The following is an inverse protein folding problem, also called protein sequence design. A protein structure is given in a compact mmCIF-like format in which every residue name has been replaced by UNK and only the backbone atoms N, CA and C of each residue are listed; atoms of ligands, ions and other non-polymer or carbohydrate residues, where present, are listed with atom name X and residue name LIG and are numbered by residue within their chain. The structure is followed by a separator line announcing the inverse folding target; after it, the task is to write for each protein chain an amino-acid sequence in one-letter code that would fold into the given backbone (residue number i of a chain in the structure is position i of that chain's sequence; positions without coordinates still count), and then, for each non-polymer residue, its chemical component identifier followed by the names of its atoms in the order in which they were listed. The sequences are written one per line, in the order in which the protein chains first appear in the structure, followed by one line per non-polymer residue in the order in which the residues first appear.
data_IF_441225464739
#
_entry.id   IF_441225464739
#
_cell.length_a   1.000
_cell.length_b   1.000
_cell.length_c   1.000
_cell.angle_alpha   90.00
_cell.angle_beta   90.00
_cell.angle_gamma   90.00
#
_symmetry.space_group_name_H-M   'P 1'
#
loop_
_entity.id
_entity.type
_entity.pdbx_description
1 polymer ?
#
# COMPACT_ATOMS: atom_id res chain seq x y z
N UNK A 1 -32.64 77.18 -33.62
CA UNK A 1 -34.03 76.52 -33.19
C UNK A 1 -34.20 75.56 -34.40
N UNK A 2 -34.81 74.59 -34.19
CA UNK A 2 -35.15 73.72 -35.26
C UNK A 2 -34.03 72.54 -36.21
N UNK A 3 -34.47 71.21 -35.29
CA UNK A 3 -34.53 69.92 -35.87
C UNK A 3 -32.79 69.32 -35.91
N UNK A 4 -32.77 68.56 -35.46
CA UNK A 4 -31.95 66.77 -36.57
C UNK A 4 -31.53 66.00 -35.15
N UNK A 5 -33.05 65.19 -34.54
CA UNK A 5 -32.87 63.92 -34.26
C UNK A 5 -33.44 62.86 -35.51
N UNK A 6 -32.13 62.70 -35.87
CA UNK A 6 -32.58 61.18 -36.72
C UNK A 6 -31.43 60.20 -36.98
N UNK A 7 -30.84 59.17 -36.53
CA UNK A 7 -29.91 58.46 -37.34
C UNK A 7 -28.79 58.12 -36.03
N UNK A 8 -29.27 57.54 -34.99
CA UNK A 8 -28.36 56.47 -34.14
C UNK A 8 -29.69 55.46 -33.78
N UNK A 9 -30.32 54.96 -34.81
CA UNK A 9 -30.22 53.54 -34.80
C UNK A 9 -30.18 52.77 -36.23
N UNK A 10 -28.67 52.49 -36.20
CA UNK A 10 -28.24 51.65 -37.02
C UNK A 10 -26.90 50.84 -36.88
N UNK A 11 -26.68 49.32 -37.04
CA UNK A 11 -25.01 49.16 -37.02
C UNK A 11 -25.35 48.69 -35.63
N UNK A 12 -26.20 48.07 -34.82
CA UNK A 12 -25.28 47.12 -33.67
C UNK A 12 -26.19 45.82 -33.67
N UNK A 13 -26.73 45.18 -35.10
CA UNK A 13 -27.26 44.01 -35.46
C UNK A 13 -26.62 42.62 -35.87
N UNK A 14 -26.16 42.42 -36.65
CA UNK A 14 -25.37 41.52 -37.25
C UNK A 14 -24.20 40.74 -36.74
N UNK A 15 -23.73 41.27 -35.36
CA UNK A 15 -22.29 40.39 -34.81
C UNK A 15 -22.84 39.70 -34.01
N UNK A 16 -23.30 39.75 -32.80
CA UNK A 16 -23.99 38.70 -31.54
C UNK A 16 -25.04 37.62 -31.92
N UNK A 17 -25.62 37.40 -33.24
CA UNK A 17 -26.17 36.08 -33.91
C UNK A 17 -24.84 35.05 -34.43
N UNK A 18 -23.69 35.41 -34.85
CA UNK A 18 -22.64 34.48 -35.30
C UNK A 18 -21.91 33.78 -33.68
N UNK A 19 -22.00 34.55 -32.61
CA UNK A 19 -21.18 33.54 -31.28
C UNK A 19 -22.13 33.35 -30.65
N UNK A 20 -23.61 33.23 -30.39
CA UNK A 20 -24.29 32.19 -30.04
C UNK A 20 -24.94 31.22 -30.16
N UNK A 21 -24.59 30.70 -32.09
CA UNK A 21 -25.72 29.75 -32.64
C UNK A 21 -24.17 28.37 -32.50
N UNK A 22 -22.85 28.94 -31.68
CA UNK A 22 -22.22 27.58 -31.98
C UNK A 22 -21.97 27.05 -30.31
N UNK A 23 -22.76 27.69 -29.28
CA UNK A 23 -22.26 27.43 -28.04
C UNK A 23 -23.72 26.50 -27.87
N UNK A 24 -24.79 25.73 -28.60
CA UNK A 24 -25.71 24.80 -28.60
C UNK A 24 -25.88 23.49 -29.43
N UNK A 25 -24.33 23.31 -29.74
CA UNK A 25 -24.16 22.12 -30.93
C UNK A 25 -22.99 21.65 -30.14
N UNK A 26 -22.35 22.30 -29.16
CA UNK A 26 -21.70 21.17 -28.33
C UNK A 26 -22.11 19.89 -27.62
N UNK A 27 -21.81 18.54 -27.97
CA UNK A 27 -22.43 17.79 -26.66
C UNK A 27 -21.29 18.06 -25.97
N UNK A 28 -22.16 17.79 -24.33
CA UNK A 28 -21.35 17.99 -23.04
C UNK A 28 -21.24 16.25 -23.07
N UNK A 29 -19.74 16.46 -22.88
CA UNK A 29 -18.94 15.18 -22.83
C UNK A 29 -19.54 14.64 -21.47
N UNK A 30 -20.04 13.68 -21.11
CA UNK A 30 -20.53 13.47 -19.86
C UNK A 30 -18.92 13.13 -19.06
N UNK A 31 -18.42 14.11 -18.06
CA UNK A 31 -16.96 13.48 -17.51
C UNK A 31 -17.64 12.38 -16.70
N UNK A 32 -17.32 11.30 -16.82
CA UNK A 32 -17.87 10.50 -15.61
C UNK A 32 -16.88 10.53 -14.77
N UNK A 33 -16.72 11.57 -13.65
CA UNK A 33 -16.21 11.54 -12.51
C UNK A 33 -16.63 10.31 -12.16
N UNK A 34 -16.10 9.75 -11.79
CA UNK A 34 -16.49 8.07 -11.07
C UNK A 34 -15.87 8.52 -9.38
N UNK A 35 -16.79 8.96 -8.84
CA UNK A 35 -16.18 9.29 -7.41
C UNK A 35 -15.44 8.24 -7.34
N UNK A 36 -14.16 7.69 -7.65
CA UNK A 36 -13.42 6.59 -6.87
C UNK A 36 -14.03 7.05 -4.97
N UNK A 37 -14.72 6.50 -4.34
CA UNK A 37 -14.65 5.91 -3.02
C UNK A 37 -12.96 5.90 -3.07
N UNK A 38 -12.46 6.02 -1.79
CA UNK A 38 -11.49 5.58 -1.52
C UNK A 38 -11.70 3.93 -1.21
N UNK A 39 -10.51 3.24 -1.62
CA UNK A 39 -10.78 2.04 -1.14
C UNK A 39 -10.84 2.03 0.32
N UNK A 40 -11.96 0.96 0.63
CA UNK A 40 -12.22 0.47 2.03
C UNK A 40 -11.10 0.48 2.69
N UNK A 41 -10.58 1.10 4.15
CA UNK A 41 -9.05 1.06 5.10
C UNK A 41 -9.38 -0.54 4.87
N UNK A 42 -7.90 -0.93 4.67
CA UNK A 42 -7.94 -2.87 4.95
C UNK A 42 -8.42 -3.41 5.74
N UNK A 43 -7.57 -2.40 7.03
CA UNK A 43 -8.03 -2.96 8.41
C UNK A 43 -9.09 -2.70 9.23
N UNK A 44 -9.96 -1.37 8.64
CA UNK A 44 -11.05 -0.49 9.24
C UNK A 44 -10.65 0.19 10.41
N UNK A 45 -10.94 0.68 11.17
CA UNK A 45 -10.73 1.82 11.99
C UNK A 45 -9.53 1.38 12.82
N UNK A 46 -8.56 2.13 12.67
CA UNK A 46 -7.28 1.70 13.44
C UNK A 46 -6.80 3.54 14.89
N UNK A 47 -8.06 3.75 14.41
CA UNK A 47 -7.85 5.01 15.44
C UNK A 47 -7.19 5.24 17.18
N UNK A 48 -7.25 3.80 17.72
CA UNK A 48 -7.11 3.30 19.09
C UNK A 48 -5.29 3.19 19.20
N UNK A 49 -5.33 2.41 18.09
CA UNK A 49 -3.85 1.72 17.50
C UNK A 49 -2.76 3.03 17.66
N UNK A 50 -3.79 4.25 16.76
CA UNK A 50 -2.74 5.46 16.11
C UNK A 50 -2.49 6.35 17.66
N UNK A 51 -3.78 6.13 18.46
CA UNK A 51 -4.03 7.08 20.20
C UNK A 51 -2.31 6.51 21.23
N UNK A 52 -2.77 4.67 21.06
CA UNK A 52 -1.57 4.35 21.70
C UNK A 52 -0.26 4.51 21.55
N UNK A 53 0.41 4.45 19.98
CA UNK A 53 1.27 4.76 19.57
C UNK A 53 1.83 6.22 19.80
N UNK A 54 0.77 7.62 19.56
CA UNK A 54 0.83 8.47 19.47
C UNK A 54 1.41 8.66 21.00
N UNK A 55 0.66 8.27 22.47
CA UNK A 55 1.20 8.20 23.60
C UNK A 55 2.67 7.71 23.70
N UNK A 56 2.93 6.26 22.85
CA UNK A 56 4.64 5.80 23.29
C UNK A 56 5.55 6.86 22.85
N UNK A 57 5.03 7.85 21.61
CA UNK A 57 6.09 8.56 20.95
C UNK A 57 6.18 9.83 21.74
N UNK A 58 5.28 9.80 22.52
CA UNK A 58 5.11 11.09 23.46
C UNK A 58 6.12 11.13 24.53
N UNK A 59 5.81 10.22 25.32
CA UNK A 59 7.01 9.54 26.47
C UNK A 59 8.12 8.86 25.96
N UNK A 60 8.54 8.48 25.09
CA UNK A 60 9.93 8.69 24.46
C UNK A 60 10.23 9.78 24.24
N UNK A 61 10.02 10.80 23.61
CA UNK A 61 10.11 12.29 23.31
C UNK A 61 10.59 12.92 24.44
N UNK A 62 9.90 12.36 25.81
CA UNK A 62 10.22 13.36 27.29
C UNK A 62 11.52 12.07 27.48
N UNK A 63 12.29 11.50 26.97
CA UNK A 63 13.04 10.65 27.24
C UNK A 63 12.25 9.73 28.85
N UNK A 64 10.70 9.12 28.95
CA UNK A 64 10.37 8.73 30.06
C UNK A 64 10.44 6.97 29.41
N UNK A 65 10.67 6.32 29.14
CA UNK A 65 11.32 4.68 28.30
C UNK A 65 10.71 3.84 29.09
N UNK A 66 10.34 4.38 30.63
CA UNK A 66 9.79 3.44 31.29
C UNK A 66 8.09 3.42 31.21
N UNK A 67 7.68 5.05 30.88
CA UNK A 67 6.12 5.03 30.35
C UNK A 67 6.04 4.38 28.81
N UNK A 68 6.85 4.73 28.13
CA UNK A 68 7.00 4.29 26.94
C UNK A 68 7.18 2.53 26.64
N UNK A 69 7.45 1.70 27.34
CA UNK A 69 7.54 0.97 27.69
C UNK A 69 6.47 0.07 28.08
N UNK A 70 5.87 0.92 29.28
CA UNK A 70 4.30 0.74 29.38
C UNK A 70 3.07 0.79 28.38
N UNK A 71 2.94 1.56 27.72
CA UNK A 71 2.32 1.96 26.36
C UNK A 71 1.86 1.17 25.61
N UNK A 72 3.82 0.93 25.56
CA UNK A 72 3.42 -0.44 24.07
C UNK A 72 3.41 -1.51 24.37
N UNK A 73 3.52 -1.66 25.53
CA UNK A 73 2.66 -3.12 25.98
C UNK A 73 1.04 -3.25 26.01
N UNK A 74 0.64 -2.25 25.96
CA UNK A 74 -0.86 -1.94 26.12
C UNK A 74 -1.25 -1.99 24.56
N UNK A 75 0.03 -1.45 23.49
CA UNK A 75 -0.51 -1.25 22.19
C UNK A 75 -0.69 -3.04 21.80
N UNK A 76 0.30 -3.63 22.25
CA UNK A 76 0.78 -5.43 21.68
C UNK A 76 -0.76 -5.62 22.54
N UNK A 77 -1.31 -5.85 23.65
CA UNK A 77 -2.11 -6.16 24.03
C UNK A 77 -3.40 -5.64 23.26
N UNK A 78 -3.52 -4.71 22.96
CA UNK A 78 -5.04 -4.54 22.09
C UNK A 78 -4.91 -4.82 20.81
N UNK A 79 -3.59 -4.74 19.83
CA UNK A 79 -3.42 -5.50 19.00
C UNK A 79 -3.54 -6.97 18.70
N UNK A 80 -3.32 -8.14 19.61
CA UNK A 80 -3.53 -9.37 19.83
C UNK A 80 -4.79 -9.60 20.10
N UNK A 81 -5.56 -8.85 20.84
CA UNK A 81 -7.54 -9.25 21.24
C UNK A 81 -7.79 -9.05 19.42
N UNK A 82 -7.11 -8.41 18.67
CA UNK A 82 -7.48 -7.50 17.15
C UNK A 82 -7.33 -8.49 16.15
N UNK A 83 -6.15 -9.32 16.47
CA UNK A 83 -5.02 -9.58 14.93
C UNK A 83 -6.02 -10.63 14.34
N UNK A 84 -6.56 -11.72 14.75
CA UNK A 84 -6.63 -12.38 13.95
C UNK A 84 -8.22 -12.23 13.07
N UNK A 85 -9.34 -11.15 13.71
CA UNK A 85 -9.98 -10.62 13.02
C UNK A 85 -9.38 -9.60 11.73
N UNK A 86 -8.08 -8.71 12.17
CA UNK A 86 -7.30 -7.75 11.51
C UNK A 86 -7.09 -8.41 9.98
N UNK A 87 -6.25 -9.93 10.48
CA UNK A 87 -6.07 -10.46 9.52
C UNK A 87 -6.88 -11.45 8.24
N UNK A 88 -7.76 -11.95 9.11
CA UNK A 88 -9.26 -12.21 8.18
C UNK A 88 -9.29 -11.08 7.59
N UNK A 89 -9.61 -9.66 7.75
CA UNK A 89 -10.14 -8.53 6.99
C UNK A 89 -8.66 -8.37 5.73
N UNK A 90 -7.62 -8.05 5.99
CA UNK A 90 -6.77 -8.17 4.90
C UNK A 90 -5.23 -8.69 5.47
N UNK A 91 -4.67 -9.70 4.88
CA UNK A 91 -3.39 -10.58 5.28
C UNK A 91 -2.50 -9.46 5.16
N UNK A 92 -1.95 -8.92 3.82
CA UNK A 92 -0.99 -8.12 3.81
C UNK A 92 -1.04 -7.07 4.52
N UNK A 93 -2.05 -6.33 4.40
CA UNK A 93 -2.20 -4.99 5.02
C UNK A 93 -2.26 -5.42 6.42
N UNK A 94 -2.26 -6.62 7.53
CA UNK A 94 -1.88 -7.00 8.34
C UNK A 94 -0.82 -6.88 9.21
N UNK A 95 -0.15 -7.82 8.15
CA UNK A 95 1.11 -8.46 7.87
C UNK A 95 2.40 -6.92 8.50
N UNK A 96 1.99 -5.88 7.21
CA UNK A 96 2.89 -4.69 7.40
C UNK A 96 2.94 -4.29 8.72
N UNK A 97 1.63 -4.19 9.28
CA UNK A 97 1.51 -3.11 10.58
C UNK A 97 1.74 -4.08 11.76
N UNK A 98 1.69 -5.47 11.94
CA UNK A 98 2.45 -6.46 12.74
C UNK A 98 4.02 -6.34 12.57
N UNK A 99 4.43 -6.40 11.74
CA UNK A 99 5.78 -6.19 11.31
C UNK A 99 6.06 -4.90 12.27
N UNK A 100 5.54 -3.77 11.98
CA UNK A 100 5.91 -2.28 12.35
C UNK A 100 5.58 -2.42 14.10
N UNK A 101 4.73 -3.20 14.72
CA UNK A 101 4.44 -3.22 16.17
C UNK A 101 5.72 -4.05 16.74
N UNK A 102 5.93 -4.99 15.81
CA UNK A 102 7.31 -6.01 16.22
C UNK A 102 8.52 -5.18 16.18
N UNK A 103 8.73 -4.28 15.57
CA UNK A 103 9.90 -3.73 15.59
C UNK A 103 10.17 -2.60 16.93
N UNK A 104 8.66 -1.74 16.39
CA UNK A 104 8.72 -0.83 17.94
C UNK A 104 9.32 -1.72 19.18
N UNK A 105 8.52 -2.81 19.62
CA UNK A 105 8.45 -3.51 20.47
C UNK A 105 10.00 -4.01 20.95
N UNK A 106 10.86 -4.99 19.70
CA UNK A 106 11.84 -4.68 19.77
C UNK A 106 12.99 -3.74 19.98
N UNK A 107 12.77 -2.55 19.12
CA UNK A 107 13.66 -1.30 19.66
C UNK A 107 13.74 -0.50 21.25
N UNK A 108 12.43 -0.74 21.81
CA UNK A 108 12.07 -0.30 23.13
C UNK A 108 11.98 -1.04 24.21
N UNK A 109 11.91 -2.40 24.41
CA UNK A 109 11.99 -3.04 24.88
C UNK A 109 13.94 -4.21 25.50
N UNK A 110 14.88 -3.51 24.28
CA UNK A 110 15.93 -3.76 24.94
C UNK A 110 16.57 -3.32 25.81
N UNK A 111 17.77 -3.78 26.54
CA UNK A 111 18.07 -3.44 28.04
C UNK A 111 18.77 -2.05 28.22
N UNK A 112 18.91 -1.29 26.71
CA UNK A 112 19.41 0.12 26.84
C UNK A 112 18.78 0.54 25.55
N UNK A 113 17.20 0.70 25.46
CA UNK A 113 17.43 1.58 24.47
C UNK A 113 17.97 2.63 23.82
N UNK A 114 17.87 2.77 21.72
CA UNK A 114 18.33 3.67 21.86
C UNK A 114 17.65 4.85 21.21
N UNK A 115 17.75 5.80 21.88
CA UNK A 115 16.53 6.89 21.32
C UNK A 115 16.20 7.07 19.77
N UNK A 116 17.24 7.02 19.38
CA UNK A 116 16.95 7.12 18.11
C UNK A 116 16.49 5.97 17.37
N UNK A 117 17.12 4.82 17.43
CA UNK A 117 15.90 3.99 17.07
C UNK A 117 14.47 3.41 17.39
N UNK A 118 14.24 4.22 18.34
CA UNK A 118 13.34 3.83 19.34
C UNK A 118 12.13 4.97 18.91
N UNK A 119 12.29 6.24 18.09
CA UNK A 119 11.65 7.09 17.63
C UNK A 119 11.32 6.59 15.91
N UNK A 120 12.46 6.02 15.69
CA UNK A 120 12.56 5.91 14.30
C UNK A 120 11.65 4.57 13.62
N UNK A 121 10.99 3.69 14.89
CA UNK A 121 10.51 2.65 14.76
C UNK A 121 9.22 3.50 15.08
N UNK A 122 9.03 3.37 15.80
CA UNK A 122 7.70 4.53 15.69
C UNK A 122 7.23 5.45 14.85
N UNK A 123 7.84 5.88 14.33
CA UNK A 123 7.87 6.81 13.14
C UNK A 123 6.82 5.87 12.06
N UNK A 124 7.90 4.91 11.08
CA UNK A 124 7.51 3.56 11.24
C UNK A 124 5.85 3.14 11.17
N UNK A 125 5.97 2.93 12.34
CA UNK A 125 4.34 2.18 12.79
C UNK A 125 3.41 3.29 13.25
N UNK A 126 3.59 4.48 12.93
CA UNK A 126 2.41 5.27 13.00
C UNK A 126 2.26 5.40 11.20
N UNK A 127 2.80 5.39 10.10
CA UNK A 127 2.66 5.60 9.23
C UNK A 127 2.10 4.23 8.67
N UNK A 128 2.24 3.36 9.01
CA UNK A 128 1.59 2.31 8.66
C UNK A 128 0.43 2.03 9.05
N UNK A 129 0.18 2.55 10.55
CA UNK A 129 -1.00 2.70 11.26
C UNK A 129 -2.28 3.50 10.25
N UNK A 130 -1.68 4.39 9.89
CA UNK A 130 -2.31 5.63 8.68
C UNK A 130 -2.27 5.14 7.78
N UNK A 131 -1.62 4.22 7.04
CA UNK A 131 -1.64 3.27 5.35
C UNK A 131 -1.10 1.95 5.89
N UNK A 132 -1.73 1.27 6.26
CA UNK A 132 -1.57 -0.39 6.21
C UNK A 132 -0.98 -1.27 4.93
N UNK A 133 -1.74 -0.41 3.38
CA UNK A 133 -1.01 -1.20 2.21
C UNK A 133 -0.10 -0.17 1.80
N UNK A 134 0.44 1.28 2.41
CA UNK A 134 1.34 1.37 1.92
C UNK A 134 2.66 0.97 2.10
N UNK A 135 3.65 1.78 0.66
CA UNK A 135 4.96 1.82 0.53
C UNK A 135 5.64 2.26 1.78
N UNK A 136 6.53 1.78 2.47
CA UNK A 136 7.50 2.41 3.16
C UNK A 136 8.04 3.61 3.31
N UNK A 137 8.17 4.69 3.88
CA UNK A 137 8.42 6.19 3.56
C UNK A 137 9.99 6.40 4.23
N UNK A 138 10.19 4.81 4.84
CA UNK A 138 11.61 5.31 5.40
C UNK A 138 12.02 3.62 4.75
N UNK A 139 13.34 3.88 3.84
CA UNK A 139 14.25 2.68 3.30
C UNK A 139 14.66 2.66 4.40
N UNK A 140 14.58 1.21 5.28
CA UNK A 140 15.67 0.38 5.96
C UNK A 140 17.00 -0.32 5.67
N UNK A 141 17.36 0.53 4.69
CA UNK A 141 18.43 0.04 3.78
C UNK A 141 18.66 -1.77 3.57
N UNK A 142 17.57 -2.20 3.41
CA UNK A 142 17.30 -3.82 2.99
C UNK A 142 17.96 -3.67 1.89
N UNK A 143 18.94 -4.59 1.44
CA UNK A 143 18.94 -5.32 -0.01
C UNK A 143 17.94 -6.36 -0.07
N UNK A 144 17.24 -5.90 -1.90
CA UNK A 144 16.13 -6.54 -2.51
C UNK A 144 17.31 -8.14 -3.05
N UNK A 145 16.83 -9.36 -2.06
CA UNK A 145 17.01 -10.30 -2.56
C UNK A 145 15.75 -10.68 -4.03
N UNK A 146 16.78 -11.14 -5.66
CA UNK A 146 16.36 -11.66 -6.54
C UNK A 146 16.52 -12.88 -6.33
N UNK A 147 15.50 -13.93 -6.90
CA UNK A 147 16.00 -15.36 -8.16
C UNK A 147 15.37 -15.18 -9.03
N UNK A 148 16.28 -15.59 -9.69
CA UNK A 148 16.22 -15.41 -11.47
C UNK A 148 15.67 -14.11 -12.29
N UNK A 149 16.47 -13.07 -11.42
CA UNK A 149 15.89 -11.50 -11.66
C UNK A 149 13.91 -11.27 -11.28
N UNK A 150 13.84 -11.96 -10.13
CA UNK A 150 12.30 -11.38 -10.19
C UNK A 150 12.58 -11.48 -8.22
N UNK A 151 12.43 -10.46 -8.17
CA UNK A 151 12.68 -10.03 -6.86
C UNK A 151 11.62 -10.69 -5.34
N UNK A 152 12.39 -11.46 -4.57
CA UNK A 152 11.42 -12.41 -3.80
C UNK A 152 11.10 -11.73 -2.61
N UNK A 153 11.70 -10.33 -2.25
CA UNK A 153 11.77 -9.38 -1.48
C UNK A 153 11.51 -8.50 -1.67
N UNK A 154 10.88 -7.56 -0.53
CA UNK A 154 10.22 -6.31 -0.53
C UNK A 154 12.18 -5.26 -0.70
N UNK A 155 11.62 -3.84 -0.47
CA UNK A 155 12.47 -2.90 -0.22
C UNK A 155 13.28 -2.95 1.11
N UNK A 156 13.26 -3.91 1.69
CA UNK A 156 13.46 -3.90 2.99
C UNK A 156 14.55 -5.15 3.20
N UNK A 157 14.19 -6.29 1.90
CA UNK A 157 15.03 -7.47 2.38
C UNK A 157 13.79 -8.26 2.73
N UNK A 158 12.57 -8.27 3.26
CA UNK A 158 11.85 -9.00 3.55
C UNK A 158 11.14 -9.79 2.65
N UNK A 159 10.89 -11.45 2.92
CA UNK A 159 10.40 -12.10 1.89
C UNK A 159 8.99 -11.66 1.68
N UNK A 160 8.37 -11.61 0.56
CA UNK A 160 6.85 -11.31 0.21
C UNK A 160 6.15 -11.84 1.02
N UNK A 161 5.00 -11.56 0.99
CA UNK A 161 3.71 -12.42 1.61
C UNK A 161 3.43 -13.61 0.58
N UNK A 162 3.33 -14.36 0.95
CA UNK A 162 3.21 -15.62 0.13
C UNK A 162 1.96 -15.81 -1.19
N UNK A 163 0.95 -14.87 -1.08
CA UNK A 163 0.07 -14.41 -1.64
C UNK A 163 0.30 -13.66 -2.83
N UNK A 164 1.23 -13.01 -2.72
CA UNK A 164 1.67 -11.79 -2.78
C UNK A 164 2.45 -12.29 -4.73
N UNK A 165 3.12 -13.25 -3.90
CA UNK A 165 4.05 -14.23 -5.23
C UNK A 165 3.31 -14.94 -5.64
N UNK A 166 2.38 -15.45 -5.26
CA UNK A 166 1.65 -16.69 -6.11
C UNK A 166 1.01 -16.11 -6.71
N UNK A 167 0.10 -14.75 -6.51
CA UNK A 167 -0.72 -14.34 -7.37
C UNK A 167 0.18 -13.50 -8.63
N UNK A 168 1.51 -13.09 -8.29
CA UNK A 168 2.04 -12.69 -9.07
C UNK A 168 2.61 -13.89 -10.37
N UNK A 169 3.05 -15.28 -9.60
CA UNK A 169 3.13 -16.54 -10.20
C UNK A 169 1.74 -16.53 -11.64
N UNK A 170 0.24 -16.85 -10.81
CA UNK A 170 -0.47 -17.38 -11.43
C UNK A 170 -0.91 -16.12 -12.61
N UNK A 171 -0.58 -14.57 -12.12
CA UNK A 171 -0.72 -13.60 -13.13
C UNK A 171 0.00 -13.79 -14.39
N UNK A 172 1.75 -14.14 -14.39
CA UNK A 172 2.88 -14.55 -15.69
C UNK A 172 1.89 -15.59 -15.99
N UNK A 173 1.42 -17.33 -15.41
CA UNK A 173 0.82 -18.07 -15.95
C UNK A 173 -0.13 -17.94 -17.36
N UNK A 174 -1.22 -17.06 -16.54
CA UNK A 174 -2.18 -16.67 -17.48
C UNK A 174 -1.53 -15.76 -18.68
N UNK A 175 -0.77 -14.61 -18.74
CA UNK A 175 -0.07 -14.15 -19.60
C UNK A 175 0.89 -14.73 -20.63
N UNK A 176 1.38 -15.71 -19.95
CA UNK A 176 2.77 -16.48 -20.88
C UNK A 176 2.88 -17.82 -22.16
N UNK A 177 2.80 -17.41 -22.59
CA UNK A 177 2.98 -19.07 -23.60
C UNK A 177 4.00 -20.09 -23.25
N UNK A 178 3.93 -20.72 -22.34
CA UNK A 178 4.50 -21.54 -21.74
C UNK A 178 5.26 -22.52 -22.67
N UNK A 179 6.65 -22.55 -22.90
CA UNK A 179 7.48 -23.49 -23.92
C UNK A 179 6.79 -24.61 -23.78
N UNK A 180 6.49 -26.01 -24.40
CA UNK A 180 6.28 -27.22 -23.99
C UNK A 180 7.45 -27.73 -23.05
N UNK A 181 8.56 -27.60 -22.92
CA UNK A 181 9.44 -28.07 -21.90
C UNK A 181 9.50 -27.54 -20.94
N UNK A 182 8.56 -27.02 -20.77
CA UNK A 182 8.98 -26.30 -19.07
C UNK A 182 7.49 -26.30 -18.31
N UNK A 183 6.16 -26.50 -19.18
CA UNK A 183 5.06 -27.03 -18.33
C UNK A 183 4.92 -27.73 -17.12
N UNK A 184 5.56 -29.03 -17.01
CA UNK A 184 5.91 -29.68 -16.08
C UNK A 184 6.91 -29.18 -14.87
N UNK A 185 8.14 -28.53 -15.15
CA UNK A 185 8.67 -27.51 -14.46
C UNK A 185 7.78 -26.49 -14.03
N UNK A 186 7.17 -25.68 -14.34
CA UNK A 186 6.28 -24.46 -14.06
C UNK A 186 4.95 -24.94 -13.00
N UNK A 187 4.62 -26.12 -13.46
CA UNK A 187 3.22 -27.13 -12.59
C UNK A 187 4.14 -27.62 -11.06
N UNK A 188 5.48 -28.16 -11.20
CA UNK A 188 6.04 -28.92 -10.25
C UNK A 188 7.02 -27.40 -9.00
N UNK A 189 6.79 -26.04 -10.05
CA UNK A 189 7.08 -24.94 -8.95
C UNK A 189 5.72 -24.49 -8.28
N UNK A 190 4.89 -24.55 -9.19
CA UNK A 190 3.38 -24.13 -7.96
C UNK A 190 3.31 -24.73 -7.52
N UNK A 191 3.18 -26.26 -7.44
CA UNK A 191 2.61 -27.46 -6.04
C UNK A 191 3.60 -26.67 -5.07
N UNK A 192 5.18 -26.82 -5.25
CA UNK A 192 6.09 -26.58 -4.34
C UNK A 192 5.97 -25.51 -3.63
N UNK A 193 5.37 -24.27 -4.22
CA UNK A 193 5.62 -23.02 -3.53
C UNK A 193 4.06 -23.24 -3.18
N UNK A 194 3.04 -23.40 -3.19
CA UNK A 194 1.77 -23.60 -2.22
C UNK A 194 2.32 -24.65 -1.27
N UNK A 195 2.73 -25.71 -1.22
CA UNK A 195 3.12 -26.01 -0.11
C UNK A 195 3.70 -25.43 0.94
N UNK A 196 4.92 -24.56 0.41
CA UNK A 196 5.83 -24.04 1.49
C UNK A 196 4.84 -22.71 1.93
N UNK A 197 4.32 -22.13 1.11
CA UNK A 197 2.88 -21.35 1.68
C UNK A 197 2.12 -21.62 2.62
N UNK A 198 1.46 -22.65 2.51
CA UNK A 198 0.82 -23.69 3.25
C UNK A 198 1.35 -24.03 4.80
N UNK A 199 2.74 -23.96 4.87
CA UNK A 199 3.51 -24.05 5.99
C UNK A 199 4.42 -22.87 6.78
N UNK A 200 3.90 -21.81 5.65
CA UNK A 200 4.04 -20.00 6.86
C UNK A 200 5.56 -20.23 6.55
N UNK A 201 6.12 -20.67 5.66
CA UNK A 201 7.59 -20.22 4.89
C UNK A 201 7.84 -20.17 3.30
N UNK A 202 7.55 -18.32 3.82
CA UNK A 202 7.30 -17.33 2.78
C UNK A 202 8.69 -17.16 1.64
N UNK A 203 9.79 -17.56 2.19
CA UNK A 203 10.91 -17.53 1.71
C UNK A 203 11.16 -18.69 0.70
N UNK A 204 10.96 -19.96 1.06
CA UNK A 204 11.13 -20.99 0.19
C UNK A 204 9.83 -21.16 -0.85
N UNK A 205 8.64 -20.60 -0.53
CA UNK A 205 7.23 -20.30 -1.73
C UNK A 205 7.94 -19.51 -2.61
N UNK A 206 8.25 -18.64 -2.04
CA UNK A 206 8.80 -17.08 -2.97
C UNK A 206 9.82 -17.28 -3.85
N UNK A 207 11.08 -18.07 -3.78
CA UNK A 207 11.70 -18.94 -4.58
C UNK A 207 11.21 -19.94 -5.16
N UNK A 208 10.58 -20.63 -5.07
CA UNK A 208 9.64 -21.34 -6.30
C UNK A 208 8.84 -20.49 -7.14
N UNK A 209 8.24 -19.48 -6.69
CA UNK A 209 7.35 -19.13 -7.54
C UNK A 209 8.12 -18.11 -8.84
N UNK A 210 9.24 -17.74 -7.50
CA UNK A 210 10.32 -16.51 -8.93
C UNK A 210 11.12 -17.45 -9.95
N UNK A 211 11.27 -18.73 -9.59
CA UNK A 211 11.84 -19.93 -10.42
C UNK A 211 10.69 -20.13 -11.46
N UNK A 212 9.71 -19.88 -11.52
CA UNK A 212 8.52 -20.68 -12.21
C UNK A 212 8.22 -19.24 -13.12
N UNK A 213 7.78 -18.23 -12.78
CA UNK A 213 8.10 -17.25 -13.36
C UNK A 213 9.55 -16.66 -14.71
N UNK A 214 10.76 -17.26 -13.83
CA UNK A 214 11.60 -17.44 -14.69
C UNK A 214 11.32 -17.82 -16.08
N UNK A 215 10.92 -18.60 -15.85
CA UNK A 215 10.98 -20.26 -16.89
C UNK A 215 9.52 -19.58 -17.86
N UNK A 216 8.57 -18.57 -17.67
CA UNK A 216 7.34 -18.55 -18.17
C UNK A 216 7.38 -17.11 -19.34
N UNK A 217 8.67 -16.06 -18.52
CA UNK A 217 9.01 -15.09 -19.26
C UNK A 217 10.07 -15.29 -20.42
N UNK A 218 9.91 -15.39 -21.72
CA UNK A 218 10.31 -15.87 -22.62
C UNK A 218 9.79 -15.00 -23.91
#
# INVERSE_FOLDING_TARGET
MRNFLLSTVLIIVPVVVFAAGYAVLTPATPTSQAASSPPAAPLGDMAAFVAITSDVQKSASQNDLSNAQARITDLETAWDEKAKALRQADANAWGNVDEAIDNALSAIRTKTPDPSKVGQTLAVLQEKLANPSGPDSVQTGGMQITVAGIATTDANGRALPCEVMLDQFRSARTAAHILPANVDRVDTLEVKGTERCNADDDTRADDFFAQGIALMSN
#
